data_IF_972304216648
#
_entry.id   IF_972304216648
#
_cell.length_a   1.000
_cell.length_b   1.000
_cell.length_c   1.000
_cell.angle_alpha   90.00
_cell.angle_beta   90.00
_cell.angle_gamma   90.00
#
_symmetry.space_group_name_H-M   'P 1'
#
loop_
_entity.id
_entity.type
_entity.pdbx_description
1 polymer ?
#
# COMPACT_ATOMS: atom_id res chain seq x y z
N UNK A 1 16.10 -35.87 -0.70
CA UNK A 1 15.43 -34.70 -0.14
C UNK A 1 15.08 -33.50 -1.14
N UNK A 2 16.11 -33.38 -2.27
CA UNK A 2 15.89 -32.43 -3.10
C UNK A 2 14.79 -32.08 -4.19
N UNK A 3 14.34 -33.33 -4.23
CA UNK A 3 13.15 -33.12 -5.63
C UNK A 3 11.66 -32.01 -4.89
N UNK A 4 11.75 -32.08 -3.63
CA UNK A 4 10.41 -31.30 -3.01
C UNK A 4 10.71 -30.07 -3.40
N UNK A 5 12.11 -29.67 -3.13
CA UNK A 5 12.33 -27.48 -3.66
C UNK A 5 12.49 -27.36 -4.56
N UNK A 6 12.71 -28.43 -5.42
CA UNK A 6 12.77 -28.26 -7.07
C UNK A 6 11.00 -27.77 -8.10
N UNK A 7 10.36 -28.46 -7.50
CA UNK A 7 9.01 -28.96 -7.87
C UNK A 7 7.85 -27.77 -7.18
N UNK A 8 8.26 -27.24 -5.90
CA UNK A 8 7.98 -25.81 -5.24
C UNK A 8 8.58 -24.65 -5.90
N UNK A 9 9.89 -24.78 -6.69
CA UNK A 9 10.32 -23.45 -7.24
C UNK A 9 9.91 -23.19 -8.64
N UNK A 10 9.59 -24.24 -9.37
CA UNK A 10 9.16 -24.48 -10.41
C UNK A 10 7.37 -24.14 -10.55
N UNK A 11 6.55 -24.50 -9.44
CA UNK A 11 5.55 -23.80 -9.44
C UNK A 11 5.06 -22.32 -9.08
N UNK A 12 5.95 -22.42 -8.46
CA UNK A 12 5.70 -20.55 -7.48
C UNK A 12 6.30 -20.13 -9.17
N UNK A 13 7.13 -20.19 -10.11
CA UNK A 13 7.69 -19.45 -11.14
C UNK A 13 6.71 -19.66 -11.95
N UNK A 14 5.81 -20.63 -12.91
CA UNK A 14 4.70 -20.79 -13.35
C UNK A 14 3.87 -20.17 -13.02
N UNK A 15 3.12 -19.85 -11.90
CA UNK A 15 2.07 -19.39 -11.48
C UNK A 15 2.62 -17.32 -11.45
N UNK A 16 3.75 -17.30 -11.15
CA UNK A 16 4.16 -15.88 -11.46
C UNK A 16 4.18 -15.29 -12.88
N UNK A 17 4.68 -15.89 -13.54
CA UNK A 17 4.71 -16.07 -15.06
C UNK A 17 3.57 -15.61 -15.39
N UNK A 18 2.16 -16.77 -15.28
CA UNK A 18 0.66 -16.56 -15.16
C UNK A 18 0.49 -14.85 -14.94
N UNK A 19 0.51 -14.88 -13.96
CA UNK A 19 0.03 -13.26 -13.43
C UNK A 19 1.07 -12.41 -14.20
N UNK A 20 1.72 -12.27 -14.30
CA UNK A 20 2.87 -11.14 -15.56
C UNK A 20 2.03 -11.25 -16.52
N UNK A 21 1.69 -12.48 -17.27
CA UNK A 21 1.23 -11.89 -18.67
C UNK A 21 -0.12 -11.43 -18.81
N UNK A 22 -0.96 -11.82 -17.34
CA UNK A 22 -2.29 -11.19 -17.25
C UNK A 22 -2.22 -9.92 -16.82
N UNK A 23 -1.53 -9.49 -15.90
CA UNK A 23 -1.43 -8.40 -15.61
C UNK A 23 -0.31 -7.16 -16.80
N UNK A 24 0.43 -7.56 -17.42
CA UNK A 24 0.99 -6.87 -18.53
C UNK A 24 -0.37 -6.76 -19.97
N UNK A 25 -0.84 -7.70 -20.35
CA UNK A 25 -2.72 -8.08 -21.13
C UNK A 25 -3.10 -6.85 -20.66
N UNK A 26 -3.26 -6.55 -19.57
CA UNK A 26 -4.69 -5.51 -19.18
C UNK A 26 -4.14 -4.74 -18.97
N UNK A 27 -2.56 -3.96 -18.56
CA UNK A 27 -2.30 -2.65 -18.92
C UNK A 27 -1.65 -2.20 -20.24
N UNK A 28 -1.39 -3.00 -21.23
CA UNK A 28 -1.43 -2.90 -22.51
C UNK A 28 -2.60 -1.91 -23.34
N UNK A 29 -3.82 -2.60 -22.61
CA UNK A 29 -4.82 -2.24 -23.23
C UNK A 29 -5.59 -1.06 -22.70
N UNK A 30 -4.83 -0.01 -22.13
CA UNK A 30 -5.31 0.92 -21.24
C UNK A 30 -3.80 2.11 -21.39
N UNK A 31 -2.45 1.91 -22.41
CA UNK A 31 -1.80 2.79 -22.65
C UNK A 31 -2.19 4.35 -22.92
N UNK A 32 -3.13 4.63 -23.30
CA UNK A 32 -3.76 5.80 -23.22
C UNK A 32 -4.06 6.39 -22.30
N UNK A 33 -4.41 5.89 -21.09
CA UNK A 33 -4.68 6.01 -20.05
C UNK A 33 -3.59 6.83 -19.01
N UNK A 34 -3.88 7.93 -18.47
CA UNK A 34 -2.86 8.31 -17.42
C UNK A 34 -3.08 7.80 -16.38
N UNK A 35 -3.37 6.92 -15.81
CA UNK A 35 -3.78 5.77 -14.58
C UNK A 35 -2.73 4.64 -14.46
N UNK A 36 -2.04 4.45 -13.54
CA UNK A 36 -1.16 2.84 -13.03
C UNK A 36 -2.75 1.87 -13.07
N UNK A 37 -1.94 0.93 -13.86
CA UNK A 37 -3.13 -0.43 -13.51
C UNK A 37 -2.54 -0.69 -11.86
N UNK A 38 -3.91 -1.28 -11.24
CA UNK A 38 -4.03 -1.76 -9.86
C UNK A 38 -3.83 -3.33 -9.92
N UNK A 39 -3.31 -3.78 -9.22
CA UNK A 39 -3.21 -5.22 -8.40
C UNK A 39 -3.41 -5.45 -7.02
N UNK A 40 -4.10 -6.28 -6.93
CA UNK A 40 -4.54 -6.87 -5.33
C UNK A 40 -4.73 -7.93 -5.18
N UNK A 41 -3.36 -8.34 -4.53
CA UNK A 41 -3.60 -9.58 -4.36
C UNK A 41 -3.92 -9.83 -2.43
N UNK A 42 -4.60 -11.04 -2.21
CA UNK A 42 -5.05 -11.32 -1.16
C UNK A 42 -4.46 -13.36 -1.05
N UNK A 43 -4.53 -13.83 0.32
CA UNK A 43 -3.88 -15.03 0.65
C UNK A 43 -3.53 -14.76 1.84
N UNK A 44 -3.78 -16.60 2.54
CA UNK A 44 -3.81 -17.13 3.81
C UNK A 44 -2.11 -16.77 3.89
N UNK A 45 -1.99 -16.72 5.25
CA UNK A 45 -0.52 -16.91 6.23
C UNK A 45 0.33 -17.62 5.20
N UNK A 46 1.40 -17.99 4.86
CA UNK A 46 1.85 -19.23 4.18
C UNK A 46 1.24 -19.75 2.74
N UNK A 47 0.76 -19.11 1.86
CA UNK A 47 0.82 -19.53 0.39
C UNK A 47 1.74 -18.93 -0.25
N UNK A 48 2.75 -18.02 0.23
CA UNK A 48 3.88 -17.17 -0.88
C UNK A 48 3.63 -16.45 -1.42
N UNK A 49 2.66 -15.78 -1.39
CA UNK A 49 2.20 -14.08 -1.90
C UNK A 49 3.04 -13.55 -2.23
N UNK A 50 3.53 -13.68 -0.88
CA UNK A 50 4.66 -12.47 -0.70
C UNK A 50 6.26 -12.32 -1.60
N UNK A 51 6.12 -14.27 -1.95
CA UNK A 51 7.40 -14.36 -2.72
C UNK A 51 6.79 -14.51 -3.94
N UNK A 52 5.73 -14.49 -4.26
CA UNK A 52 5.37 -14.28 -5.70
C UNK A 52 4.96 -12.67 -6.07
N UNK A 53 4.57 -12.40 -4.79
CA UNK A 53 4.86 -10.39 -5.15
C UNK A 53 5.80 -10.15 -5.56
N UNK A 54 7.16 -9.98 -4.95
CA UNK A 54 8.47 -9.95 -4.94
C UNK A 54 8.64 -10.10 -6.48
N UNK A 55 8.58 -11.48 -6.84
CA UNK A 55 8.98 -12.07 -8.58
C UNK A 55 8.04 -11.54 -9.18
N UNK A 56 7.00 -11.24 -9.16
CA UNK A 56 6.12 -10.14 -10.17
C UNK A 56 6.33 -9.06 -10.78
N UNK A 57 6.94 -8.22 -9.46
CA UNK A 57 7.39 -7.03 -8.98
C UNK A 57 9.22 -6.54 -9.54
N UNK A 58 9.43 -7.48 -9.45
CA UNK A 58 10.84 -8.00 -10.11
C UNK A 58 10.82 -8.01 -11.79
N UNK A 59 9.88 -8.89 -12.58
CA UNK A 59 9.68 -9.46 -13.86
C UNK A 59 8.99 -8.11 -14.25
N UNK A 60 8.14 -7.42 -13.55
CA UNK A 60 7.11 -6.07 -14.03
C UNK A 60 8.33 -4.74 -14.47
N UNK A 61 9.47 -4.57 -13.49
CA UNK A 61 10.14 -3.81 -13.52
C UNK A 61 11.12 -3.53 -14.65
N UNK A 62 11.46 -5.03 -14.77
CA UNK A 62 12.82 -5.64 -15.88
C UNK A 62 11.91 -4.98 -16.85
N UNK A 63 10.44 -5.29 -17.74
CA UNK A 63 9.81 -5.16 -18.74
C UNK A 63 10.11 -3.97 -18.95
N UNK A 64 9.01 -3.02 -17.99
CA UNK A 64 9.40 -1.30 -18.39
C UNK A 64 11.13 -0.93 -18.21
N UNK A 65 11.93 -1.60 -17.75
CA UNK A 65 13.07 -0.94 -18.40
C UNK A 65 13.77 -1.25 -19.63
N UNK A 66 13.37 -2.15 -20.47
CA UNK A 66 13.36 -2.99 -21.62
C UNK A 66 12.81 -1.67 -22.10
N UNK A 67 11.50 -1.48 -22.33
CA UNK A 67 10.98 -0.37 -22.89
C UNK A 67 11.32 1.01 -23.17
N UNK A 68 11.64 1.09 -21.63
CA UNK A 68 12.55 2.95 -21.62
C UNK A 68 13.41 2.67 -22.16
N UNK A 69 14.57 1.88 -22.29
CA UNK A 69 15.80 1.87 -23.13
C UNK A 69 15.81 1.89 -24.65
N UNK A 70 14.28 1.61 -25.24
CA UNK A 70 14.22 1.85 -26.26
C UNK A 70 13.53 3.20 -27.02
N UNK A 71 12.89 4.09 -25.90
CA UNK A 71 12.54 5.40 -26.08
C UNK A 71 13.08 6.42 -25.68
N UNK A 72 14.27 7.01 -25.78
CA UNK A 72 15.18 7.93 -25.98
C UNK A 72 14.49 9.37 -25.85
N UNK A 73 13.46 9.76 -25.24
CA UNK A 73 13.37 11.48 -25.29
C UNK A 73 12.86 11.98 -23.79
N UNK A 74 14.43 12.65 -23.50
CA UNK A 74 14.34 13.17 -22.03
C UNK A 74 13.39 14.35 -22.30
N UNK A 75 11.92 14.14 -22.20
CA UNK A 75 11.24 15.61 -21.85
C UNK A 75 11.71 15.98 -20.99
N UNK A 76 11.47 17.50 -20.33
CA UNK A 76 11.82 18.28 -19.17
C UNK A 76 10.49 17.63 -18.86
N UNK A 77 10.67 17.41 -17.08
CA UNK A 77 9.75 16.86 -16.25
C UNK A 77 9.48 18.48 -15.79
N UNK A 78 8.11 18.56 -15.60
CA UNK A 78 7.98 20.11 -15.25
C UNK A 78 7.43 19.94 -13.47
N UNK A 79 8.71 20.26 -12.75
CA UNK A 79 8.62 19.89 -11.66
C UNK A 79 7.78 20.32 -10.66
N UNK A 80 6.86 20.07 -9.76
CA UNK A 80 6.53 20.83 -8.73
C UNK A 80 7.16 22.05 -8.37
N UNK A 81 7.13 23.59 -8.43
CA UNK A 81 8.02 25.12 -7.69
C UNK A 81 7.11 25.09 -6.48
N UNK A 82 7.67 24.44 -5.30
CA UNK A 82 7.31 24.97 -4.06
C UNK A 82 7.01 26.59 -4.10
N UNK A 83 5.74 26.84 -3.22
CA UNK A 83 5.06 28.23 -3.09
C UNK A 83 5.52 28.24 -1.73
N UNK A 84 5.04 29.30 -1.45
CA UNK A 84 4.82 30.06 0.09
C UNK A 84 3.82 28.89 1.02
N UNK A 85 4.54 29.01 1.90
CA UNK A 85 3.76 27.78 3.03
C UNK A 85 2.34 27.95 3.27
N UNK A 86 1.68 28.87 2.83
CA UNK A 86 0.31 28.97 3.31
C UNK A 86 -0.33 28.16 1.86
N UNK A 87 0.23 28.38 0.75
CA UNK A 87 -0.23 27.83 -0.35
C UNK A 87 -0.13 26.73 -0.39
N UNK A 88 1.13 25.92 0.04
CA UNK A 88 1.49 24.29 0.37
C UNK A 88 0.72 24.16 1.22
N UNK A 89 0.00 24.54 2.09
CA UNK A 89 -0.71 24.20 3.32
C UNK A 89 -2.12 23.73 2.63
N UNK A 90 -2.41 24.70 2.15
CA UNK A 90 -4.01 24.71 1.25
C UNK A 90 -4.35 23.28 0.05
N UNK A 91 -3.24 23.50 -0.33
CA UNK A 91 -2.59 22.24 -1.57
C UNK A 91 -2.52 20.54 -0.83
N UNK A 92 -1.98 20.66 0.58
CA UNK A 92 -1.79 19.66 1.22
C UNK A 92 -3.06 19.58 1.86
N UNK A 93 -3.66 20.36 2.30
CA UNK A 93 -5.42 20.10 2.83
C UNK A 93 -6.45 19.54 1.69
N UNK A 94 -6.63 20.00 0.79
CA UNK A 94 -7.36 19.47 -0.45
C UNK A 94 -6.75 18.23 -1.18
N UNK A 95 -5.79 18.02 -0.88
CA UNK A 95 -5.50 16.34 -1.09
C UNK A 95 -5.54 15.45 0.30
N UNK A 96 -5.87 16.08 1.52
CA UNK A 96 -5.66 15.02 2.83
C UNK A 96 -7.01 15.40 3.13
N UNK A 97 -8.07 16.06 2.55
CA UNK A 97 -9.85 16.23 3.53
C UNK A 97 -10.52 15.06 2.92
N UNK A 98 -9.72 14.85 1.56
CA UNK A 98 -10.62 13.85 0.52
C UNK A 98 -10.63 12.60 1.69
N UNK A 99 -9.43 12.09 1.93
CA UNK A 99 -9.29 10.68 2.19
C UNK A 99 -9.42 10.44 3.74
N UNK A 100 -9.13 11.45 4.70
CA UNK A 100 -9.34 11.34 6.67
C UNK A 100 -10.87 11.69 6.59
N UNK A 101 -10.64 11.31 7.88
CA UNK A 101 -11.97 12.04 8.91
C UNK A 101 -12.06 13.10 8.73
N UNK A 102 -11.25 14.34 8.69
CA UNK A 102 -11.07 15.58 9.17
C UNK A 102 -11.17 16.04 10.22
N UNK A 103 -10.91 14.62 11.57
CA UNK A 103 -10.65 14.89 12.74
C UNK A 103 -9.37 15.46 12.74
N UNK A 104 -10.05 16.82 14.25
CA UNK A 104 -8.50 17.38 14.86
C UNK A 104 -8.15 16.49 15.48
N UNK A 105 -7.02 15.97 15.69
CA UNK A 105 -6.03 15.69 16.92
C UNK A 105 -7.11 15.48 17.97
N UNK A 106 -7.00 14.21 18.17
CA UNK A 106 -7.56 13.92 19.92
C UNK A 106 -6.63 15.03 21.12
N UNK A 107 -6.94 15.49 22.11
CA UNK A 107 -6.31 16.10 22.73
C UNK A 107 -5.73 15.04 23.59
N UNK A 108 -4.18 15.50 23.93
CA UNK A 108 -3.69 14.54 24.66
C UNK A 108 -4.06 13.73 26.21
N UNK A 109 -5.17 14.17 26.16
CA UNK A 109 -5.91 13.78 27.25
C UNK A 109 -6.53 12.83 26.83
N UNK A 110 -7.60 13.06 25.67
CA UNK A 110 -8.08 11.90 25.12
C UNK A 110 -7.15 10.80 24.98
N UNK A 111 -6.07 10.75 23.83
CA UNK A 111 -5.19 9.77 24.28
C UNK A 111 -4.96 9.09 25.24
N UNK A 112 -4.75 9.74 26.15
CA UNK A 112 -4.43 8.95 27.54
C UNK A 112 -5.48 8.33 27.91
N UNK A 113 -6.82 8.66 27.74
CA UNK A 113 -7.97 7.84 28.45
C UNK A 113 -8.23 6.77 27.44
N UNK A 114 -7.58 6.38 26.22
CA UNK A 114 -8.33 5.39 25.00
C UNK A 114 -8.20 4.11 25.97
N UNK A 115 -9.05 3.37 26.73
CA UNK A 115 -9.37 2.28 26.53
C UNK A 115 -9.44 1.84 25.41
N UNK A 116 -8.46 0.59 24.36
CA UNK A 116 -8.38 0.25 23.28
C UNK A 116 -9.30 -1.01 23.64
N UNK A 117 -10.00 -0.96 23.30
CA UNK A 117 -11.12 -2.35 23.35
C UNK A 117 -10.09 -3.56 22.96
N UNK A 118 -10.47 -4.50 23.31
CA UNK A 118 -10.29 -5.66 22.01
C UNK A 118 -10.64 -5.70 20.50
N UNK A 119 -11.32 -4.63 20.65
CA UNK A 119 -12.09 -4.65 18.88
C UNK A 119 -12.52 -3.45 18.46
N UNK A 120 -10.82 -2.54 18.59
CA UNK A 120 -11.35 -1.26 18.22
C UNK A 120 -11.26 -1.78 16.36
N UNK A 121 -12.59 -1.42 15.96
CA UNK A 121 -12.85 -1.55 14.29
C UNK A 121 -12.90 -0.29 14.10
N UNK A 122 -12.48 0.53 13.23
CA UNK A 122 -12.84 1.72 12.62
C UNK A 122 -12.75 2.91 13.21
N UNK A 123 -11.40 2.57 13.88
CA UNK A 123 -10.60 4.20 14.41
C UNK A 123 -10.18 4.88 13.98
N UNK A 124 -10.91 6.04 14.31
CA UNK A 124 -10.99 8.19 13.33
C UNK A 124 -9.17 7.98 12.69
N UNK A 125 -9.35 8.46 11.92
CA UNK A 125 -7.96 9.37 11.31
C UNK A 125 -7.66 10.51 11.46
N UNK A 126 -6.07 11.13 11.96
CA UNK A 126 -6.71 12.93 12.17
C UNK A 126 -5.06 13.13 11.55
N UNK A 127 -5.13 14.15 11.25
CA UNK A 127 -4.04 14.89 10.26
C UNK A 127 -2.95 15.53 11.34
N UNK A 128 -2.00 15.50 11.46
CA UNK A 128 -0.68 16.32 12.02
C UNK A 128 0.08 16.65 10.79
N UNK A 129 0.05 18.44 10.82
CA UNK A 129 0.77 19.37 10.19
C UNK A 129 2.28 19.38 10.96
N UNK A 130 3.54 18.82 10.11
CA UNK A 130 4.67 19.19 10.57
C UNK A 130 5.58 19.49 9.55
N UNK A 131 7.10 19.88 10.00
CA UNK A 131 7.69 20.48 8.68
C UNK A 131 8.93 19.91 8.92
N UNK A 132 9.54 19.56 7.42
CA UNK A 132 10.74 18.78 7.25
C UNK A 132 11.54 19.31 7.88
N UNK A 133 13.07 19.26 7.35
CA UNK A 133 14.47 19.80 7.93
C UNK A 133 14.66 21.45 6.69
N UNK A 134 13.94 21.30 5.55
CA UNK A 134 13.84 22.36 4.66
C UNK A 134 12.85 23.70 4.87
N UNK A 135 11.84 23.12 5.94
CA UNK A 135 10.88 24.24 6.63
C UNK A 135 8.96 23.95 5.45
N UNK A 136 9.43 23.19 4.86
CA UNK A 136 8.27 22.61 4.12
C UNK A 136 7.68 22.15 4.68
N UNK A 137 6.47 22.36 4.61
CA UNK A 137 4.97 21.67 5.10
C UNK A 137 4.97 20.55 4.81
N UNK A 138 4.52 19.57 5.26
CA UNK A 138 3.83 17.92 5.14
C UNK A 138 2.74 17.65 6.03
N UNK A 139 1.49 16.75 6.06
CA UNK A 139 1.14 16.42 6.74
C UNK A 139 1.44 14.37 7.44
N UNK A 140 1.24 14.50 8.62
CA UNK A 140 1.11 12.84 9.04
C UNK A 140 -0.18 12.41 9.47
N UNK A 141 -0.64 11.63 8.40
CA UNK A 141 -1.68 10.93 8.52
C UNK A 141 -2.19 9.78 10.07
N UNK A 142 -2.30 10.07 11.21
CA UNK A 142 -2.38 8.77 11.94
C UNK A 142 -3.82 8.44 12.28
N UNK A 143 -3.31 6.97 12.72
CA UNK A 143 -5.25 6.30 13.24
C UNK A 143 -4.29 5.71 14.82
N UNK A 144 -5.28 4.19 15.04
CA UNK A 144 -5.20 3.49 16.01
C UNK A 144 -3.13 3.20 16.29
N UNK A 145 -2.40 3.09 15.45
CA UNK A 145 -1.23 2.98 14.90
C UNK A 145 -0.07 3.80 15.65
N UNK A 146 -0.43 5.12 15.49
CA UNK A 146 0.06 6.14 15.40
C UNK A 146 1.48 5.94 15.10
N UNK A 147 2.54 6.84 15.26
CA UNK A 147 3.73 7.48 14.30
C UNK A 147 4.13 6.71 13.57
N UNK A 148 4.19 4.67 14.09
CA UNK A 148 4.73 3.76 13.65
C UNK A 148 3.88 3.18 12.18
N UNK A 149 2.91 3.41 12.31
CA UNK A 149 1.37 2.97 11.04
C UNK A 149 1.34 4.35 10.17
N UNK A 150 1.78 5.45 10.50
CA UNK A 150 1.50 6.84 10.11
C UNK A 150 2.18 6.77 8.38
N UNK A 151 0.93 7.67 7.93
CA UNK A 151 1.39 7.77 6.36
C UNK A 151 1.67 9.31 6.09
N UNK A 152 2.86 9.94 5.78
CA UNK A 152 3.64 11.13 5.88
C UNK A 152 3.36 11.96 4.01
N UNK A 153 2.94 12.92 3.78
CA UNK A 153 2.12 13.37 2.38
C UNK A 153 3.20 14.98 2.58
N UNK A 154 3.95 14.66 1.70
CA UNK A 154 5.00 15.80 1.45
C UNK A 154 5.04 16.38 -0.12
N UNK A 155 5.30 18.01 -0.12
CA UNK A 155 5.59 18.03 -1.51
C UNK A 155 7.08 17.74 -1.82
N UNK A 156 7.00 18.07 -2.90
CA UNK A 156 8.54 17.78 -3.85
C UNK A 156 9.50 18.80 -3.51
N UNK A 157 10.53 18.53 -3.18
CA UNK A 157 11.51 19.50 -2.88
C UNK A 157 11.99 20.24 -3.93
N UNK A 158 12.88 21.67 -4.25
CA UNK A 158 13.33 22.36 -5.43
C UNK A 158 13.90 21.50 -6.14
N UNK A 159 14.99 20.58 -5.22
CA UNK A 159 16.53 20.09 -5.29
C UNK A 159 15.82 18.42 -4.90
N UNK A 160 15.08 17.71 -5.89
CA UNK A 160 15.12 16.05 -5.50
C UNK A 160 16.10 15.68 -6.33
N UNK A 161 17.54 14.81 -6.09
CA UNK A 161 18.21 14.11 -6.83
C UNK A 161 17.52 13.38 -7.62
N UNK A 162 17.75 12.81 -9.38
CA UNK A 162 16.82 12.36 -10.41
C UNK A 162 17.12 10.72 -10.25
N UNK A 163 16.84 10.42 -8.35
CA UNK A 163 16.60 8.98 -8.43
C UNK A 163 15.21 8.15 -8.78
N UNK A 164 15.29 8.02 -10.75
CA UNK A 164 13.81 7.71 -10.92
C UNK A 164 13.34 6.43 -10.60
N UNK A 165 11.82 6.96 -9.62
CA UNK A 165 11.20 6.03 -9.10
C UNK A 165 11.08 4.62 -10.36
N UNK A 166 10.84 3.42 -9.57
CA UNK A 166 10.46 2.71 -10.20
C UNK A 166 9.49 2.53 -11.01
N UNK A 167 9.03 2.32 -12.26
CA UNK A 167 7.57 2.37 -12.67
C UNK A 167 6.52 1.14 -11.95
N UNK A 168 6.91 0.52 -11.30
CA UNK A 168 6.15 -0.65 -10.13
C UNK A 168 6.23 -0.55 -8.27
N UNK A 169 5.76 -0.38 -8.36
CA UNK A 169 5.42 -0.38 -6.62
C UNK A 169 4.76 -1.27 -6.22
N UNK A 170 5.04 -1.83 -4.78
CA UNK A 170 4.53 -2.52 -4.21
C UNK A 170 3.83 -2.02 -2.55
N UNK A 171 2.49 -2.11 -2.42
CA UNK A 171 2.68 -1.79 -0.68
C UNK A 171 2.10 -3.05 0.05
N UNK A 172 3.22 -3.44 0.91
CA UNK A 172 2.59 -4.48 1.47
C UNK A 172 1.87 -4.21 2.88
N UNK A 173 0.44 -4.60 2.81
CA UNK A 173 -0.06 -4.32 3.97
C UNK A 173 0.40 -4.80 5.73
N UNK A 174 1.11 -5.44 5.49
CA UNK A 174 2.32 -6.14 6.92
C UNK A 174 2.33 -4.27 7.80
N UNK A 175 3.02 -3.31 6.70
CA UNK A 175 3.60 -2.25 7.73
C UNK A 175 2.36 -1.76 8.23
N UNK A 176 0.90 -1.78 8.20
CA UNK A 176 -0.13 -1.29 8.82
C UNK A 176 -0.40 -1.90 9.71
N UNK A 177 0.30 -3.28 10.21
CA UNK A 177 0.11 -3.76 12.30
C UNK A 177 -0.12 -2.73 12.84
N UNK A 178 -0.77 -3.17 13.85
CA UNK A 178 -0.60 -1.97 15.01
C UNK A 178 0.28 -2.74 15.92
N UNK A 179 1.41 -1.28 16.20
CA UNK A 179 2.55 -1.63 17.08
C UNK A 179 2.37 -2.62 18.09
N UNK A 180 2.98 -3.33 18.84
CA UNK A 180 3.39 -4.02 19.90
C UNK A 180 3.07 -3.27 20.60
N UNK A 181 3.63 -2.10 21.17
CA UNK A 181 3.41 -1.17 22.67
C UNK A 181 1.71 -0.34 22.30
N UNK A 182 1.25 -0.34 21.36
CA UNK A 182 -0.05 -0.53 21.45
C UNK A 182 -0.94 -1.78 21.67
N UNK A 183 -0.42 -2.40 21.00
CA UNK A 183 -1.56 -3.65 21.79
C UNK A 183 -1.36 -4.28 23.51
N UNK A 184 -0.33 -3.77 23.76
CA UNK A 184 -0.01 -3.95 24.70
C UNK A 184 -0.85 -3.10 25.73
N UNK A 185 -1.40 -2.04 25.27
CA UNK A 185 -2.60 -1.18 25.99
C UNK A 185 -3.88 -1.34 25.76
N UNK A 186 -4.46 -2.54 24.82
CA UNK A 186 -5.18 -3.33 25.03
C UNK A 186 -6.09 -3.72 26.44
N UNK A 187 -7.72 -3.73 26.19
CA UNK A 187 -8.38 -3.82 27.60
C UNK A 187 -7.82 -5.55 27.51
N UNK A 188 -7.53 -6.53 27.13
CA UNK A 188 -6.90 -7.51 26.93
C UNK A 188 -6.01 -7.93 26.31
N UNK A 189 -4.47 -7.38 26.49
CA UNK A 189 -2.97 -7.49 25.98
C UNK A 189 -2.60 -8.56 25.78
N UNK A 190 -3.00 -9.85 26.27
CA UNK A 190 -2.53 -11.12 26.14
C UNK A 190 -3.30 -11.83 24.80
N UNK A 191 -4.42 -11.71 24.91
CA UNK A 191 -5.41 -11.96 23.72
C UNK A 191 -4.78 -11.12 22.13
N UNK A 192 -4.87 -10.16 22.41
CA UNK A 192 -4.23 -8.91 21.27
C UNK A 192 -2.87 -9.46 20.58
N UNK A 193 -2.41 -9.66 21.69
CA UNK A 193 -0.93 -9.76 21.02
C UNK A 193 -0.72 -11.63 20.63
N UNK A 194 -1.75 -12.23 20.77
CA UNK A 194 -1.99 -13.89 20.94
C UNK A 194 -2.41 -14.00 19.27
N UNK A 195 -3.82 -13.51 19.27
CA UNK A 195 -4.23 -12.99 17.79
C UNK A 195 -3.46 -11.77 17.17
N UNK A 196 -1.89 -11.69 17.19
CA UNK A 196 -1.21 -10.45 16.13
C UNK A 196 -1.44 -11.66 14.46
N UNK A 197 -2.09 -10.93 14.03
CA UNK A 197 -1.72 -11.24 12.45
C UNK A 197 -3.45 -11.13 11.58
N UNK A 198 -4.27 -10.80 13.04
CA UNK A 198 -6.05 -11.42 12.66
C UNK A 198 -6.20 -9.60 12.05
N UNK A 199 -7.43 -9.85 11.70
CA UNK A 199 -7.40 -8.23 11.07
C UNK A 199 -7.89 -7.14 12.02
N UNK A 200 -8.52 -7.59 13.03
CA UNK A 200 -8.40 -6.35 13.96
C UNK A 200 -7.25 -6.04 14.86
N UNK A 201 -5.97 -6.72 14.60
CA UNK A 201 -4.68 -6.60 14.93
C UNK A 201 -3.80 -5.30 13.56
N UNK A 202 -4.69 -5.08 12.84
CA UNK A 202 -4.03 -3.94 11.54
C UNK A 202 -4.63 -2.50 11.76
N UNK A 203 -4.22 -1.42 11.60
CA UNK A 203 -4.02 -0.34 11.41
C UNK A 203 -5.25 -0.21 10.16
N UNK A 204 -6.33 -0.67 9.85
CA UNK A 204 -6.72 -1.01 8.92
C UNK A 204 -7.55 0.49 8.08
N UNK A 205 -7.67 1.70 9.25
CA UNK A 205 -8.29 2.87 8.80
C UNK A 205 -7.29 3.44 8.18
N UNK A 206 -6.22 3.66 8.43
CA UNK A 206 -4.47 4.17 8.32
C UNK A 206 -4.59 3.50 6.38
N UNK A 207 -4.41 2.17 6.80
CA UNK A 207 -4.12 1.16 5.56
C UNK A 207 -5.55 2.28 3.82
N UNK A 208 -6.69 2.09 4.40
CA UNK A 208 -7.38 2.42 3.37
C UNK A 208 -7.44 3.75 3.31
N UNK A 209 -6.84 4.54 4.29
CA UNK A 209 -6.81 6.25 3.66
C UNK A 209 -5.54 6.06 2.75
N UNK A 210 -4.71 5.08 2.80
CA UNK A 210 -3.58 5.08 1.69
C UNK A 210 -3.62 4.75 0.36
N UNK A 211 -4.41 3.48 0.36
CA UNK A 211 -5.18 3.06 -0.92
C UNK A 211 -6.26 4.63 -1.72
N UNK A 212 -7.03 5.08 -0.71
CA UNK A 212 -7.87 6.33 -1.45
C UNK A 212 -6.89 7.13 -1.87
N UNK A 213 -5.38 7.72 -1.09
CA UNK A 213 -4.63 8.67 -1.63
C UNK A 213 -4.00 7.95 -3.05
N UNK A 214 -3.49 6.77 -2.65
CA UNK A 214 -3.19 6.20 -4.22
C UNK A 214 -4.37 6.40 -5.66
N UNK A 215 -5.07 5.96 -5.13
CA UNK A 215 -6.42 5.84 -6.31
C UNK A 215 -6.90 7.15 -6.58
N UNK A 216 -6.49 8.13 -5.78
CA UNK A 216 -6.80 9.95 -6.05
C UNK A 216 -6.04 10.36 -7.28
N UNK A 217 -6.78 10.34 -8.31
CA UNK A 217 -6.08 11.40 -9.70
C UNK A 217 -6.13 12.50 -9.35
N UNK A 218 -4.81 12.58 -8.65
CA UNK A 218 -3.65 14.16 -8.18
C UNK A 218 -3.39 14.98 -9.71
N UNK A 219 -3.71 16.03 -9.80
CA UNK A 219 -3.00 16.94 -10.95
C UNK A 219 -1.50 17.72 -10.28
N UNK A 220 -1.45 17.08 -9.10
CA UNK A 220 -0.15 17.68 -8.03
C UNK A 220 0.44 16.64 -7.82
N UNK A 221 2.11 17.01 -7.75
CA UNK A 221 2.99 16.26 -7.56
C UNK A 221 3.12 15.91 -6.23
N UNK A 222 3.17 14.85 -5.71
CA UNK A 222 3.60 14.61 -4.08
C UNK A 222 4.41 13.56 -3.86
N UNK A 223 5.24 13.43 -2.72
CA UNK A 223 6.28 12.20 -1.79
C UNK A 223 4.87 11.68 -0.93
N UNK A 224 4.83 10.63 -1.27
CA UNK A 224 4.12 9.74 0.09
C UNK A 224 5.61 8.95 0.85
N UNK A 225 5.21 8.99 1.74
CA UNK A 225 5.96 8.04 2.67
C UNK A 225 5.13 6.99 3.42
N UNK A 226 5.23 5.96 3.85
CA UNK A 226 4.29 5.08 4.21
C UNK A 226 5.15 3.60 4.93
N UNK A 227 4.61 3.23 6.21
CA UNK A 227 4.92 2.19 6.85
C UNK A 227 5.69 0.60 6.23
N UNK A 228 6.39 0.69 6.54
CA UNK A 228 7.36 -1.07 6.30
C UNK A 228 6.58 -1.81 7.92
N UNK A 229 7.38 -3.37 7.75
CA UNK A 229 8.05 -3.92 8.64
C UNK A 229 8.70 -4.94 8.84
N UNK A 230 9.29 -4.74 9.98
CA UNK A 230 10.50 -5.72 10.41
C UNK A 230 9.83 -7.19 10.94
N UNK A 231 10.62 -7.84 10.33
CA UNK A 231 10.37 -9.33 10.84
C UNK A 231 11.46 -9.89 11.96
N UNK A 232 11.98 -9.27 12.49
CA UNK A 232 12.91 -9.35 13.62
C UNK A 232 12.35 -9.35 14.64
N UNK A 233 11.60 -7.83 15.05
CA UNK A 233 11.12 -7.34 15.89
C UNK A 233 9.50 -7.50 15.96
N UNK A 234 9.01 -7.87 14.91
CA UNK A 234 7.89 -8.14 14.34
C UNK A 234 6.99 -6.81 15.00
N UNK A 235 7.25 -5.83 14.42
CA UNK A 235 6.51 -4.47 14.64
C UNK A 235 6.72 -3.55 13.34
N UNK A 236 5.73 -2.22 12.89
CA UNK A 236 6.07 -1.50 11.90
C UNK A 236 7.17 -0.85 11.74
N UNK A 237 7.52 -0.42 10.67
CA UNK A 237 8.59 -0.08 10.59
C UNK A 237 7.99 2.06 9.82
N UNK A 238 8.31 3.03 10.62
CA UNK A 238 7.52 4.46 10.23
C UNK A 238 8.46 4.46 9.03
N UNK A 239 7.47 5.06 8.05
CA UNK A 239 8.58 5.82 6.55
C UNK A 239 9.74 4.64 6.09
N UNK A 240 9.30 3.64 6.04
CA UNK A 240 10.01 2.50 5.66
C UNK A 240 10.22 2.64 3.78
N UNK A 241 8.80 3.46 3.47
CA UNK A 241 9.02 3.18 2.14
C UNK A 241 8.56 4.72 1.47
N UNK A 242 8.83 4.71 0.14
CA UNK A 242 8.20 6.34 -0.72
C UNK A 242 8.35 5.72 -1.40
N UNK A 243 6.38 6.78 -2.06
CA UNK A 243 6.26 6.27 -3.34
C UNK A 243 5.67 7.87 -4.02
N UNK A 244 6.14 8.33 -5.22
CA UNK A 244 6.18 10.05 -5.39
C UNK A 244 5.26 9.36 -6.62
N UNK A 245 3.85 10.20 -6.62
CA UNK A 245 2.68 10.48 -7.06
C UNK A 245 2.95 11.58 -8.07
N UNK A 246 2.64 11.38 -9.44
CA UNK A 246 2.87 11.87 -10.44
C UNK A 246 2.10 12.57 -11.58
N UNK A 247 1.31 13.58 -12.11
CA UNK A 247 0.44 14.24 -12.78
C UNK A 247 0.79 12.97 -14.32
N UNK A 248 2.30 13.07 -14.41
CA UNK A 248 3.20 12.62 -15.69
C UNK A 248 2.76 10.51 -15.74
N UNK A 249 2.30 10.25 -14.58
CA UNK A 249 1.83 8.71 -14.46
C UNK A 249 3.23 7.92 -14.76
N UNK A 250 4.31 8.52 -13.72
CA UNK A 250 5.25 7.59 -14.04
C UNK A 250 5.37 6.28 -13.10
N UNK A 251 4.38 5.90 -12.58
CA UNK A 251 4.00 4.65 -11.76
C UNK A 251 2.92 3.96 -12.89
N UNK A 252 3.47 2.76 -13.63
CA UNK A 252 2.19 2.12 -14.24
C UNK A 252 1.87 1.11 -13.57
N UNK A 253 2.69 0.33 -12.53
CA UNK A 253 1.92 -0.77 -11.69
C UNK A 253 1.70 -0.20 -10.45
N UNK A 254 0.81 -0.54 -9.84
CA UNK A 254 0.83 -0.24 -8.11
C UNK A 254 -0.03 -1.84 -7.62
N UNK A 255 1.12 -2.51 -6.78
CA UNK A 255 0.56 -3.99 -6.38
C UNK A 255 0.30 -3.77 -4.85
N UNK A 256 -1.20 -4.01 -4.66
CA UNK A 256 -1.59 -3.98 -3.17
C UNK A 256 -1.36 -5.88 -2.18
N UNK A 257 -0.58 -5.72 -1.43
CA UNK A 257 -0.20 -7.05 -1.31
C UNK A 257 -0.49 -7.40 0.13
N UNK A 258 -1.79 -8.32 0.78
CA UNK A 258 -1.98 -8.62 2.33
C UNK A 258 -2.79 -10.10 2.29
N UNK A 259 -2.91 -9.37 3.63
CA UNK A 259 -3.98 -10.75 3.97
C UNK A 259 -5.43 -10.65 3.67
N UNK A 260 -5.97 -9.42 3.92
CA UNK A 260 -7.15 -8.63 4.07
C UNK A 260 -7.74 -8.09 3.02
N UNK A 261 -6.24 -8.03 1.71
CA UNK A 261 -6.82 -7.15 0.61
C UNK A 261 -8.24 -7.12 -0.16
N UNK A 262 -8.72 -8.72 0.02
CA UNK A 262 -9.95 -9.51 -0.64
C UNK A 262 -10.81 -9.61 0.73
N UNK A 263 -10.60 -9.43 1.53
CA UNK A 263 -11.49 -9.76 2.78
C UNK A 263 -13.48 -8.95 3.22
N UNK A 264 -14.21 -9.82 3.29
CA UNK A 264 -15.50 -8.55 2.68
C UNK A 264 -15.67 -8.12 4.05
N UNK A 265 -15.09 -7.32 4.87
CA UNK A 265 -15.10 -6.80 5.79
C UNK A 265 -14.37 -5.04 6.06
N UNK A 266 -15.35 -4.41 6.48
CA UNK A 266 -14.87 -2.79 6.73
C UNK A 266 -13.39 -2.36 6.87
N UNK A 267 -12.93 -1.03 5.73
CA UNK A 267 -11.50 -0.95 5.86
C UNK A 267 -10.78 -1.83 5.43
N UNK A 268 -10.99 -3.12 4.76
CA UNK A 268 -10.44 -4.32 3.93
C UNK A 268 -11.51 -4.22 2.40
N UNK A 269 -11.14 -5.38 1.97
CA UNK A 269 -12.00 -6.15 0.52
C UNK A 269 -13.26 -4.87 0.29
N UNK A 270 -14.14 -5.22 0.89
CA UNK A 270 -15.65 -4.53 0.62
C UNK A 270 -15.19 -2.86 0.43
N UNK A 271 -14.57 -2.47 1.62
CA UNK A 271 -14.13 -0.78 0.97
C UNK A 271 -13.37 -0.69 0.27
N UNK A 272 -11.98 -1.04 0.32
CA UNK A 272 -11.04 -1.26 -1.02
C UNK A 272 -12.20 -1.23 -2.21
N UNK A 273 -12.57 -2.17 -2.46
CA UNK A 273 -13.72 -2.46 -3.79
C UNK A 273 -14.46 -0.98 -4.20
N UNK A 274 -14.88 -0.90 -2.89
CA UNK A 274 -16.19 0.75 -3.20
C UNK A 274 -14.97 2.01 -3.50
N UNK A 275 -13.76 1.86 -3.22
CA UNK A 275 -13.14 3.18 -3.24
C UNK A 275 -12.78 2.69 -5.07
N UNK A 276 -12.20 1.81 -5.43
CA UNK A 276 -11.85 1.34 -7.10
C UNK A 276 -13.12 1.83 -7.90
N UNK A 277 -14.69 1.66 -7.25
CA UNK A 277 -15.27 1.82 -8.34
C UNK A 277 -15.79 3.27 -8.14
N UNK A 278 -15.83 3.93 -6.62
CA UNK A 278 -16.06 5.27 -7.13
C UNK A 278 -14.52 6.37 -7.71
N UNK A 279 -13.51 6.03 -7.42
CA UNK A 279 -12.47 6.60 -8.60
C UNK A 279 -12.53 5.89 -10.15
N UNK A 280 -13.56 4.98 -10.38
CA UNK A 280 -13.86 4.30 -12.06
C UNK A 280 -12.09 3.91 -12.22
N UNK A 281 -11.61 3.37 -11.24
CA UNK A 281 -10.02 2.82 -11.25
C UNK A 281 -10.36 0.95 -11.71
N UNK A 282 -9.82 0.73 -12.48
CA UNK A 282 -9.72 -1.11 -12.80
C UNK A 282 -8.87 -1.57 -12.22
N UNK A 283 -8.91 -2.84 -11.79
CA UNK A 283 -8.08 -3.54 -10.99
C UNK A 283 -7.64 -4.67 -11.27
N UNK A 284 -7.06 -5.56 -10.95
CA UNK A 284 -6.83 -7.06 -11.07
C UNK A 284 -6.78 -7.85 -9.81
N UNK A 285 -7.59 -8.20 -9.74
CA UNK A 285 -7.56 -9.02 -8.09
C UNK A 285 -6.85 -10.83 -7.86
N UNK A 286 -6.25 -11.24 -7.12
CA UNK A 286 -5.47 -12.67 -7.51
C UNK A 286 -5.53 -12.88 -5.49
N UNK A 287 -6.12 -14.31 -5.49
CA UNK A 287 -6.20 -14.61 -3.98
C UNK A 287 -5.11 -16.14 -4.17
N UNK A 288 -4.61 -16.29 -2.80
CA UNK A 288 -3.22 -17.33 -2.94
C UNK A 288 -3.28 -17.67 -2.05
N UNK A 289 -5.04 -19.06 -1.97
CA UNK A 289 -4.51 -20.27 -1.10
C UNK A 289 -3.75 -20.74 -0.93
N UNK A 290 -3.25 -21.25 0.77
CA UNK A 290 -2.31 -22.33 0.87
C UNK A 290 -3.08 -23.74 0.15
N UNK A 291 -2.30 -24.55 -0.28
CA UNK A 291 -2.49 -25.64 -0.58
C UNK A 291 -2.56 -26.94 0.76
N UNK A 292 -3.62 -26.92 0.85
CA UNK A 292 -4.32 -27.77 2.06
C UNK A 292 -4.29 -29.06 1.73
N UNK A 293 -3.07 -30.20 2.14
CA UNK A 293 -3.14 -31.57 1.81
C UNK A 293 -4.30 -32.16 1.93
N UNK A 294 -4.45 -32.93 0.48
CA UNK A 294 -5.75 -33.96 0.41
C UNK A 294 -6.52 -33.57 -0.58
N UNK A 295 -6.78 -32.26 -1.37
CA UNK A 295 -7.53 -32.74 -2.47
C UNK A 295 -7.83 -31.94 -4.14
N UNK A 296 -6.38 -31.65 -4.97
CA UNK A 296 -6.30 -31.21 -6.06
C UNK A 296 -6.48 -32.33 -7.10
N UNK A 297 -7.11 -32.42 -8.47
CA UNK A 297 -6.91 -32.87 -9.54
C UNK A 297 -6.39 -31.72 -10.07
N UNK A 298 -5.78 -32.13 -11.33
CA UNK A 298 -4.81 -30.81 -12.20
C UNK A 298 -5.60 -30.28 -12.89
N UNK A 299 -6.72 -30.04 -12.36
CA UNK A 299 -7.88 -28.92 -13.66
C UNK A 299 -7.88 -27.64 -12.66
N UNK A 300 -7.80 -27.66 -11.55
CA UNK A 300 -8.44 -26.56 -10.67
C UNK A 300 -7.30 -25.38 -9.64
N UNK A 301 -6.16 -24.90 -10.64
CA UNK A 301 -4.62 -25.09 -10.19
C UNK A 301 -4.87 -23.34 -10.64
N UNK A 302 -5.88 -22.36 -10.55
CA UNK A 302 -6.19 -21.30 -11.44
C UNK A 302 -6.59 -20.22 -9.99
N UNK A 303 -5.47 -19.11 -9.84
CA UNK A 303 -6.04 -18.10 -9.23
C UNK A 303 -7.61 -17.77 -9.21
N UNK A 304 -8.28 -17.66 -8.76
CA UNK A 304 -10.17 -17.53 -8.83
C UNK A 304 -9.88 -15.56 -9.42
N UNK A 305 -10.00 -15.62 -10.67
CA UNK A 305 -10.31 -14.10 -10.79
C UNK A 305 -11.81 -13.63 -10.14
N UNK A 306 -11.64 -13.11 -8.96
CA UNK A 306 -13.02 -12.30 -8.34
C UNK A 306 -13.31 -10.63 -8.49
#
# INVERSE_FOLDING_TARGET
MDGNNNNNKNKIDLITEQIFQEVIQEYEKKLNENSPLFVVIGGVPGSGKTTITKRLQEQLSLYFKDKQNNNINDEETVRYVSKNNDTNIELLNRITDTITDNTTIPSQDLLHDIVYDTEVKNYKSYKILKYDDSGLPFYSIKSIGGDKTSIEIHLPAKTESNNKQSPVATVPMDGFHIPLEILAKYANPKEALFKRGHFETFDSKNYLNFIKLILQSSNEEIVVKYPGFNHEDKDPVQNAYQLKLTPQNELKICIFEGLYNLFNEENYGSSIIEEFEKNKKDHLSFFFDSDDKDQYNENNLLPVLI
#
